data_IF_673525902595
#
_entry.id   IF_673525902595
#
_cell.length_a   1.000
_cell.length_b   1.000
_cell.length_c   1.000
_cell.angle_alpha   90.00
_cell.angle_beta   90.00
_cell.angle_gamma   90.00
#
_symmetry.space_group_name_H-M   'P 1'
#
loop_
_entity.id
_entity.type
_entity.pdbx_description
1 polymer ?
#
# COMPACT_ATOMS: atom_id res chain seq x y z
N UNK A 1 -5.23 -3.00 0.55
CA UNK A 1 -3.91 -2.58 1.02
C UNK A 1 -2.49 -2.55 -0.29
N UNK A 2 -2.92 -3.65 -1.18
CA UNK A 2 -1.89 -3.42 -2.61
C UNK A 2 -2.29 -2.56 -3.69
N UNK A 3 -3.58 -3.07 -3.78
CA UNK A 3 -4.37 -2.06 -4.44
C UNK A 3 -4.34 -0.61 -4.30
N UNK A 4 -4.55 0.14 -2.62
CA UNK A 4 -4.51 0.98 -2.23
C UNK A 4 -3.07 1.81 -2.68
N UNK A 5 -1.83 0.53 -2.26
CA UNK A 5 -0.81 1.39 -2.51
C UNK A 5 -0.53 1.80 -4.26
N UNK A 6 -1.05 1.09 -4.84
CA UNK A 6 -1.04 0.90 -6.70
C UNK A 6 -1.36 1.94 -6.91
N UNK A 7 -2.95 2.23 -6.35
CA UNK A 7 -3.39 3.44 -6.63
C UNK A 7 -2.73 4.79 -6.91
N UNK A 8 -2.03 4.92 -5.54
CA UNK A 8 -1.92 6.12 -4.47
C UNK A 8 -0.45 6.49 -5.50
N UNK A 9 0.06 5.31 -5.98
CA UNK A 9 1.14 5.43 -6.49
C UNK A 9 0.82 5.97 -8.41
N UNK A 10 0.27 5.45 -8.58
CA UNK A 10 -0.34 6.07 -10.25
C UNK A 10 -1.25 7.48 -9.99
N UNK A 11 -1.76 7.65 -8.58
CA UNK A 11 -2.43 9.11 -8.72
C UNK A 11 -1.21 10.10 -8.66
N UNK A 12 -0.06 9.90 -7.48
CA UNK A 12 1.23 11.20 -7.85
C UNK A 12 1.97 10.77 -8.70
N UNK A 13 2.15 10.01 -9.53
CA UNK A 13 3.11 9.76 -10.93
C UNK A 13 2.20 10.94 -11.42
N UNK A 14 0.99 11.12 -12.03
CA UNK A 14 0.77 12.63 -12.44
C UNK A 14 0.78 13.69 -12.30
N UNK A 15 1.24 13.94 -10.96
CA UNK A 15 2.65 15.01 -10.75
C UNK A 15 4.08 14.86 -10.49
N UNK A 16 4.11 13.65 -10.97
CA UNK A 16 5.86 13.25 -10.57
C UNK A 16 6.09 11.99 -11.37
N UNK A 17 5.53 11.91 -12.91
CA UNK A 17 6.22 11.06 -13.74
C UNK A 17 7.19 9.87 -13.78
N UNK A 18 8.60 11.01 -12.80
CA UNK A 18 9.58 10.07 -12.24
C UNK A 18 9.35 8.57 -11.65
N UNK A 19 8.06 8.69 -10.85
CA UNK A 19 7.98 7.98 -9.67
C UNK A 19 7.55 6.53 -10.47
N UNK A 20 7.03 6.28 -12.12
CA UNK A 20 7.04 5.11 -12.79
C UNK A 20 8.16 4.73 -13.20
N UNK A 21 9.35 5.42 -13.73
CA UNK A 21 10.07 5.32 -14.85
C UNK A 21 11.46 4.04 -14.44
N UNK A 22 10.58 3.26 -13.73
CA UNK A 22 11.35 2.16 -12.93
C UNK A 22 10.20 1.06 -13.19
N UNK A 23 8.87 1.36 -13.04
CA UNK A 23 8.02 0.13 -12.51
C UNK A 23 6.82 0.39 -13.57
N UNK A 24 6.85 -0.03 -14.98
CA UNK A 24 5.68 -0.19 -16.21
C UNK A 24 4.92 -1.02 -15.58
N UNK A 25 4.94 -2.09 -14.80
CA UNK A 25 3.88 -3.05 -14.07
C UNK A 25 3.39 -2.81 -13.03
N UNK A 26 2.41 -2.24 -12.76
CA UNK A 26 1.69 -1.82 -11.40
C UNK A 26 1.08 -3.14 -10.98
N UNK A 27 1.53 -4.69 -10.47
CA UNK A 27 1.12 -5.55 -10.20
C UNK A 27 1.53 -5.77 -9.13
N UNK A 28 0.49 -6.77 -8.11
CA UNK A 28 0.33 -7.93 -7.57
C UNK A 28 0.57 -9.07 -7.42
N UNK A 29 2.14 -9.33 -6.36
CA UNK A 29 2.22 -11.01 -6.65
C UNK A 29 1.67 -11.86 -5.40
N UNK A 30 1.35 -12.84 -5.91
CA UNK A 30 1.46 -13.70 -4.50
C UNK A 30 1.81 -15.00 -4.93
N UNK A 31 2.94 -15.54 -3.77
CA UNK A 31 3.88 -16.35 -3.92
C UNK A 31 3.51 -17.15 -2.87
N UNK A 32 3.14 -18.59 -2.53
CA UNK A 32 2.82 -19.60 -1.52
C UNK A 32 4.17 -20.21 -1.50
N UNK A 33 4.72 -20.83 -0.36
CA UNK A 33 6.03 -21.57 -0.20
C UNK A 33 5.08 -22.36 0.55
N UNK A 34 4.96 -24.07 0.55
CA UNK A 34 4.47 -24.77 0.82
C UNK A 34 5.64 -25.73 1.78
N UNK A 35 6.81 -25.08 1.74
CA UNK A 35 8.04 -26.01 2.30
C UNK A 35 8.61 -25.25 3.47
N UNK A 36 8.11 -24.18 3.54
CA UNK A 36 8.27 -22.95 4.79
C UNK A 36 7.09 -22.78 5.30
N UNK A 37 6.24 -22.91 4.60
CA UNK A 37 4.69 -23.21 4.99
C UNK A 37 4.54 -21.12 5.22
N UNK A 38 4.41 -20.55 3.88
CA UNK A 38 4.43 -18.90 4.52
C UNK A 38 3.62 -18.78 3.00
N UNK A 39 2.86 -17.56 3.15
CA UNK A 39 2.54 -16.83 1.83
C UNK A 39 3.10 -15.23 2.26
N UNK A 40 3.72 -15.04 0.17
CA UNK A 40 4.36 -13.89 0.45
C UNK A 40 3.51 -13.13 -0.53
N UNK A 41 2.90 -11.81 -0.15
CA UNK A 41 1.94 -10.90 -0.77
C UNK A 41 3.11 -9.75 -1.29
N UNK A 42 3.05 -9.39 -2.62
CA UNK A 42 4.38 -8.29 -3.38
C UNK A 42 3.57 -7.63 -4.35
N UNK A 43 3.91 -6.19 -3.69
CA UNK A 43 3.37 -5.17 -4.20
C UNK A 43 4.29 -4.33 -4.66
N UNK A 44 3.79 -3.74 -6.32
CA UNK A 44 4.88 -2.82 -6.39
C UNK A 44 4.77 -0.99 -6.28
N UNK A 45 3.44 -0.97 -5.46
CA UNK A 45 3.11 0.39 -5.06
C UNK A 45 4.08 1.63 -4.40
N UNK A 46 3.32 2.93 -3.53
CA UNK A 46 4.26 3.37 -3.68
C UNK A 46 4.95 3.62 -1.96
N UNK A 47 4.67 2.15 -1.54
CA UNK A 47 5.60 1.67 -0.25
C UNK A 47 4.95 2.64 1.05
N UNK A 48 5.75 2.09 1.93
CA UNK A 48 5.60 2.89 3.20
C UNK A 48 6.86 2.94 4.42
N UNK A 49 7.21 4.12 4.15
CA UNK A 49 8.52 4.70 5.11
C UNK A 49 8.09 4.12 6.62
N UNK A 50 9.70 3.54 7.20
CA UNK A 50 9.42 3.13 8.94
C UNK A 50 8.53 4.01 9.38
N UNK A 51 8.91 5.33 9.88
CA UNK A 51 7.70 6.33 10.29
C UNK A 51 6.63 5.79 10.08
N UNK A 52 6.40 5.80 8.57
CA UNK A 52 4.67 5.43 8.24
C UNK A 52 4.38 4.29 8.96
N UNK A 53 4.79 3.19 8.53
CA UNK A 53 4.64 1.56 9.29
C UNK A 53 4.82 1.77 10.56
N UNK A 54 5.32 2.29 11.83
CA UNK A 54 5.37 2.30 12.76
C UNK A 54 3.83 3.50 13.68
N UNK A 55 3.70 4.79 12.96
CA UNK A 55 1.81 5.46 13.01
C UNK A 55 1.01 4.25 12.65
N UNK A 56 1.12 3.81 11.30
CA UNK A 56 0.01 2.65 11.05
C UNK A 56 -0.22 1.43 12.00
N UNK A 57 0.97 0.93 12.14
CA UNK A 57 0.85 -0.28 12.59
C UNK A 57 0.89 -0.09 14.45
N UNK A 58 1.80 0.46 14.56
CA UNK A 58 1.46 0.87 16.26
C UNK A 58 0.09 1.67 16.98
N UNK A 59 -0.76 1.88 16.09
CA UNK A 59 -2.14 2.81 16.13
C UNK A 59 -3.01 1.77 15.81
N UNK A 60 -3.36 1.31 16.25
CA UNK A 60 -5.02 0.42 16.37
C UNK A 60 -5.57 1.42 15.54
N UNK A 61 -6.62 1.14 14.20
CA UNK A 61 -7.64 1.45 13.84
C UNK A 61 -7.33 3.44 12.95
N UNK A 62 -5.85 3.48 12.59
CA UNK A 62 -4.94 4.22 11.60
C UNK A 62 -5.04 4.43 10.33
N UNK A 63 -5.39 4.49 9.19
CA UNK A 63 -5.54 4.41 7.93
C UNK A 63 -5.08 5.55 7.27
N UNK A 64 -4.00 4.92 6.44
CA UNK A 64 -3.09 5.69 5.76
C UNK A 64 -3.86 6.02 4.64
N UNK A 65 -3.99 5.45 4.26
CA UNK A 65 -5.49 5.40 3.11
C UNK A 65 -6.99 6.95 3.20
N UNK A 66 -6.93 6.81 4.24
CA UNK A 66 -8.24 7.72 4.78
C UNK A 66 -7.54 9.20 5.30
N UNK A 67 -5.82 8.78 5.92
CA UNK A 67 -5.51 10.28 5.41
C UNK A 67 -4.71 10.86 4.37
N UNK A 68 -4.45 9.90 3.47
CA UNK A 68 -4.50 10.24 2.24
C UNK A 68 -5.54 10.95 1.21
N UNK A 69 -6.54 10.42 1.56
CA UNK A 69 -8.23 10.72 0.97
C UNK A 69 -8.43 12.09 1.50
N UNK A 70 -8.07 12.50 3.25
CA UNK A 70 -8.06 13.61 3.62
C UNK A 70 -7.04 14.86 2.80
N UNK A 71 -6.07 14.20 2.67
CA UNK A 71 -5.01 15.39 2.17
C UNK A 71 -5.18 15.89 0.90
N UNK A 72 -5.86 15.10 -0.18
CA UNK A 72 -6.30 15.43 -1.25
C UNK A 72 -7.94 16.22 -0.83
N UNK A 73 -8.11 16.34 -0.54
CA UNK A 73 -9.80 16.88 -0.20
C UNK A 73 -9.47 18.10 0.08
N UNK A 74 -8.30 18.37 0.80
CA UNK A 74 -8.07 19.78 1.59
C UNK A 74 -7.53 20.64 0.40
N UNK A 75 -6.57 19.69 -0.19
CA UNK A 75 -5.76 20.67 -1.13
C UNK A 75 -6.17 21.17 -2.40
N UNK A 76 -7.75 21.15 -2.66
CA UNK A 76 -8.55 22.03 -3.65
C UNK A 76 -7.93 21.28 -5.51
N UNK A 77 -7.83 20.00 -5.51
CA UNK A 77 -7.96 18.87 -6.74
C UNK A 77 -9.18 19.29 -7.25
N UNK A 78 -9.86 20.51 -7.69
CA UNK A 78 -11.30 20.66 -8.27
C UNK A 78 -11.48 19.77 -9.26
N UNK A 79 -12.26 18.80 -9.06
CA UNK A 79 -13.17 18.01 -9.88
C UNK A 79 -12.50 17.41 -11.15
N UNK A 80 -11.46 17.17 -10.97
CA UNK A 80 -10.46 16.49 -12.74
C UNK A 80 -10.77 14.81 -12.34
N UNK A 81 -10.48 14.66 -11.37
CA UNK A 81 -9.94 12.98 -11.37
C UNK A 81 -11.10 12.12 -10.24
N UNK A 82 -12.30 12.70 -9.68
CA UNK A 82 -13.36 12.04 -9.40
C UNK A 82 -13.22 10.16 -9.22
N UNK A 83 -12.96 9.53 -10.39
CA UNK A 83 -12.76 8.11 -10.60
C UNK A 83 -11.32 7.53 -9.80
N UNK A 84 -10.61 8.32 -9.91
CA UNK A 84 -9.15 8.04 -8.61
C UNK A 84 -9.91 7.94 -7.15
N UNK A 85 -10.48 8.62 -6.69
CA UNK A 85 -11.22 8.31 -5.50
C UNK A 85 -11.68 6.95 -5.15
N UNK A 86 -12.45 6.76 -6.28
CA UNK A 86 -13.44 5.20 -6.01
C UNK A 86 -13.18 4.31 -6.19
N UNK A 87 -11.40 4.08 -6.09
CA UNK A 87 -10.94 2.87 -5.94
C UNK A 87 -10.46 2.73 -4.59
N UNK A 88 -9.84 3.25 -3.71
CA UNK A 88 -9.36 2.86 -2.67
C UNK A 88 -10.41 2.39 -1.30
N UNK A 89 -9.93 1.40 -0.94
CA UNK A 89 -10.68 0.85 0.00
C UNK A 89 -10.39 0.80 1.51
N UNK A 90 -8.79 0.77 1.56
CA UNK A 90 -8.28 0.87 2.79
C UNK A 90 -8.78 1.43 4.18
N UNK A 91 -9.94 2.41 4.00
CA UNK A 91 -10.10 3.78 5.28
C UNK A 91 -10.62 3.07 6.49
N UNK A 92 -10.49 1.97 7.09
CA UNK A 92 -11.07 1.74 8.30
C UNK A 92 -9.34 1.23 9.11
N UNK A 93 -8.64 0.94 8.43
CA UNK A 93 -7.22 0.76 9.01
C UNK A 93 -6.72 -0.32 9.82
N UNK A 94 -7.83 -1.13 9.56
CA UNK A 94 -7.89 -2.69 10.48
C UNK A 94 -7.50 -3.94 9.49
N UNK A 95 -7.90 -3.78 8.00
CA UNK A 95 -7.50 -4.76 7.48
C UNK A 95 -6.45 -5.56 7.62
N UNK A 96 -5.14 -5.06 7.48
CA UNK A 96 -4.03 -5.64 8.38
C UNK A 96 -4.00 -6.49 9.22
N UNK A 97 -4.55 -6.66 10.07
CA UNK A 97 -4.46 -7.60 11.35
C UNK A 97 -5.56 -9.05 11.06
N UNK A 98 -6.09 -9.14 10.05
CA UNK A 98 -6.57 -10.13 9.85
C UNK A 98 -5.65 -11.25 9.02
N UNK A 99 -4.50 -11.16 8.58
CA UNK A 99 -3.40 -11.64 8.23
C UNK A 99 -3.51 -12.48 9.64
N UNK A 100 -3.48 -11.97 11.22
CA UNK A 100 -3.20 -12.71 12.19
C UNK A 100 -4.35 -14.02 12.21
N UNK A 101 -5.21 -13.86 12.01
CA UNK A 101 -5.98 -14.98 11.54
C UNK A 101 -5.78 -16.58 11.36
N UNK A 102 -4.74 -16.50 10.25
CA UNK A 102 -4.06 -17.11 9.88
C UNK A 102 -3.39 -17.87 9.69
N UNK A 103 -2.06 -16.66 10.30
CA UNK A 103 -0.76 -16.62 10.17
C UNK A 103 -0.30 -16.25 12.02
N UNK A 104 0.70 -16.80 12.31
CA UNK A 104 1.01 -16.65 13.64
C UNK A 104 1.88 -15.79 14.10
N UNK A 105 2.67 -15.71 12.51
CA UNK A 105 3.77 -14.38 12.38
C UNK A 105 3.66 -13.82 11.07
N UNK A 106 3.60 -12.03 11.47
CA UNK A 106 3.50 -11.50 9.81
C UNK A 106 4.68 -10.39 9.84
N UNK A 107 5.12 -10.40 8.86
CA UNK A 107 6.67 -10.07 8.80
C UNK A 107 6.36 -8.66 7.37
N UNK A 108 6.45 -7.30 7.80
CA UNK A 108 6.51 -6.64 6.40
C UNK A 108 7.77 -5.93 6.51
N UNK A 109 8.60 -5.77 4.95
CA UNK A 109 8.99 -5.49 4.23
C UNK A 109 9.32 -4.24 3.32
N UNK A 110 9.95 -3.05 3.17
CA UNK A 110 10.30 -2.56 2.27
C UNK A 110 11.83 -2.90 1.60
N UNK A 111 11.88 -3.18 0.21
CA UNK A 111 12.52 -3.61 -0.20
C UNK A 111 12.93 -2.11 -0.80
N UNK A 112 14.15 -1.30 -0.61
CA UNK A 112 15.16 0.29 -0.60
C UNK A 112 16.14 -0.97 -1.08
N UNK A 113 16.08 -0.76 -2.69
CA UNK A 113 17.05 -0.23 -3.57
C UNK A 113 16.81 0.34 -5.27
N UNK A 114 15.46 -0.44 -5.27
CA UNK A 114 14.83 -0.27 -6.26
C UNK A 114 13.27 -0.67 -5.90
N UNK A 115 12.23 -0.24 -6.26
CA UNK A 115 10.46 -0.29 -5.82
C UNK A 115 10.27 -1.88 -5.41
N UNK A 116 10.15 -2.51 -4.18
CA UNK A 116 9.09 -3.28 -4.46
C UNK A 116 8.97 -3.43 -3.07
N UNK A 117 7.67 -3.59 -2.43
CA UNK A 117 6.92 -3.66 -0.93
C UNK A 117 6.82 -5.31 -1.47
N UNK A 118 6.70 -6.20 -0.04
CA UNK A 118 7.15 -7.52 0.46
C UNK A 118 6.23 -7.71 1.78
N UNK A 119 4.86 -8.28 1.69
CA UNK A 119 4.47 -8.41 2.69
C UNK A 119 4.47 -9.67 2.97
N UNK A 120 4.88 -10.43 3.98
CA UNK A 120 5.58 -12.15 4.01
C UNK A 120 4.34 -12.65 5.10
N UNK A 121 3.15 -12.96 5.00
CA UNK A 121 2.23 -13.75 5.69
C UNK A 121 3.17 -14.78 6.23
#
# INVERSE_FOLDING_TARGET
NASDALDKLRFLSVAEPSLLEDSSELEIHIKPDSDDGTITIIDMGIGITKEKLIDCLGTIAQSGTSKFLKAIKGNSFENKDLRAYNGLIGQFGVGFYYAFLVAEKVTCCQLNDNLHSHLLL
#
